data_IF_380851868853
#
_entry.id   IF_380851868853
#
_cell.length_a   1.000
_cell.length_b   1.000
_cell.length_c   1.000
_cell.angle_alpha   90.00
_cell.angle_beta   90.00
_cell.angle_gamma   90.00
#
_symmetry.space_group_name_H-M   'P 1'
#
loop_
_entity.id
_entity.type
_entity.pdbx_description
1 polymer ?
#
# COMPACT_ATOMS: atom_id res chain seq x y z
N UNK A 1 5.43 12.60 3.34
CA UNK A 1 6.09 12.60 1.89
C UNK A 1 7.62 11.83 3.12
N UNK A 2 8.11 10.70 2.57
CA UNK A 2 9.35 10.33 3.44
C UNK A 2 10.37 10.69 1.84
N UNK A 3 11.48 11.21 2.20
CA UNK A 3 12.63 12.13 1.95
C UNK A 3 13.31 12.57 2.91
N UNK A 4 14.58 13.55 1.77
CA UNK A 4 15.49 13.71 2.47
C UNK A 4 14.98 15.07 3.38
N UNK A 5 15.62 16.15 4.46
CA UNK A 5 15.08 16.66 4.67
C UNK A 5 15.65 17.80 4.17
N UNK A 6 14.51 19.12 4.15
CA UNK A 6 14.41 20.31 3.49
C UNK A 6 15.92 20.94 3.66
N UNK A 7 16.14 20.70 4.74
CA UNK A 7 17.14 22.00 5.06
C UNK A 7 18.39 20.97 5.04
N UNK A 8 18.17 19.81 4.23
CA UNK A 8 20.01 19.05 4.39
C UNK A 8 21.11 19.94 4.03
N UNK A 9 21.60 19.77 4.29
CA UNK A 9 23.32 20.64 3.70
C UNK A 9 23.41 22.51 3.69
N UNK A 10 21.77 22.91 4.51
CA UNK A 10 22.24 24.59 4.99
C UNK A 10 22.23 24.68 6.28
N UNK A 11 21.98 23.37 7.17
CA UNK A 11 22.58 23.61 8.95
C UNK A 11 23.75 24.11 9.09
N UNK A 12 24.98 23.96 8.17
CA UNK A 12 25.99 24.07 8.44
C UNK A 12 26.02 25.51 8.39
N UNK A 13 26.74 25.99 9.82
CA UNK A 13 27.36 27.45 9.71
C UNK A 13 28.42 27.65 8.45
N UNK A 14 28.49 28.40 7.16
CA UNK A 14 29.36 28.61 6.32
C UNK A 14 29.43 29.99 6.21
N UNK A 15 30.60 30.35 6.02
CA UNK A 15 31.51 31.82 5.62
C UNK A 15 32.50 31.50 4.14
N UNK A 16 32.35 32.91 3.40
CA UNK A 16 33.49 33.03 2.27
C UNK A 16 34.92 33.49 2.78
N UNK A 17 35.90 32.89 2.49
CA UNK A 17 37.10 32.72 2.59
C UNK A 17 37.58 33.87 1.91
N UNK A 18 37.00 34.78 1.06
CA UNK A 18 37.42 36.01 0.31
C UNK A 18 38.02 35.72 -0.95
N UNK A 19 38.65 37.27 -1.22
CA UNK A 19 39.78 36.66 -2.44
C UNK A 19 41.16 36.99 -1.60
N UNK A 20 43.04 36.09 -2.18
CA UNK A 20 43.59 35.82 -1.88
C UNK A 20 44.07 34.31 -1.36
N UNK A 21 43.24 33.07 -1.51
CA UNK A 21 42.99 32.20 -1.38
C UNK A 21 43.37 30.98 -2.64
N UNK A 22 43.63 31.56 -3.60
CA UNK A 22 43.37 30.59 -5.03
C UNK A 22 42.07 29.59 -5.14
N UNK A 23 40.78 30.05 -3.90
CA UNK A 23 40.40 28.87 -3.80
C UNK A 23 38.70 29.85 -4.36
N UNK A 24 37.80 28.79 -4.85
CA UNK A 24 36.29 29.56 -5.27
C UNK A 24 35.81 30.32 -3.71
N UNK A 25 35.06 31.05 -4.31
CA UNK A 25 34.71 32.24 -3.03
C UNK A 25 33.29 31.48 -2.51
N UNK A 26 32.91 30.27 -2.50
CA UNK A 26 31.44 30.08 -2.19
C UNK A 26 31.96 30.24 -0.66
N UNK A 27 30.53 29.81 0.41
CA UNK A 27 30.47 29.52 1.44
C UNK A 27 31.29 27.99 2.07
N UNK A 28 31.82 28.06 2.80
CA UNK A 28 32.72 26.75 3.20
C UNK A 28 32.20 26.74 4.77
N UNK A 29 32.88 25.64 4.71
CA UNK A 29 32.40 25.56 6.63
C UNK A 29 33.08 26.05 8.04
N UNK A 30 32.88 26.60 8.84
CA UNK A 30 33.68 27.29 9.93
C UNK A 30 34.09 26.82 10.81
N UNK A 31 34.04 25.80 10.79
CA UNK A 31 35.09 24.22 11.60
C UNK A 31 36.59 23.82 11.06
N UNK A 32 37.17 24.54 12.29
CA UNK A 32 38.68 24.36 12.44
C UNK A 32 38.97 22.51 12.48
N UNK A 33 38.00 22.07 13.16
CA UNK A 33 38.23 20.95 13.51
C UNK A 33 37.16 19.42 12.65
N UNK A 34 37.82 18.58 12.23
CA UNK A 34 36.78 17.20 10.96
C UNK A 34 37.47 16.71 9.71
N UNK A 35 36.33 16.24 9.55
CA UNK A 35 36.64 15.74 7.98
C UNK A 35 36.08 16.73 7.44
N UNK A 36 35.00 17.78 7.53
CA UNK A 36 34.39 18.14 6.56
C UNK A 36 34.76 20.37 6.94
N UNK A 37 36.28 20.06 7.60
CA UNK A 37 36.42 21.43 7.69
C UNK A 37 36.80 21.97 6.55
N UNK A 38 36.44 23.52 6.12
CA UNK A 38 36.67 24.13 4.90
C UNK A 38 35.99 23.31 3.78
N UNK A 39 34.98 22.52 3.77
CA UNK A 39 34.33 22.29 2.44
C UNK A 39 33.26 22.97 2.16
N UNK A 40 32.78 23.12 1.13
CA UNK A 40 31.85 23.70 0.44
C UNK A 40 30.16 23.56 1.33
N UNK A 41 29.53 24.75 1.92
CA UNK A 41 28.38 24.16 2.60
C UNK A 41 27.31 25.16 2.20
N UNK A 42 25.84 24.88 1.98
CA UNK A 42 24.84 25.70 1.39
C UNK A 42 24.79 25.84 0.00
N UNK A 43 25.86 25.34 -0.58
CA UNK A 43 25.58 25.34 -2.42
C UNK A 43 25.46 23.69 -3.11
N UNK A 44 24.59 24.45 -3.68
CA UNK A 44 24.17 23.15 -4.64
C UNK A 44 25.36 22.51 -5.34
N UNK A 45 25.29 20.91 -5.93
CA UNK A 45 25.79 20.23 -6.62
C UNK A 45 27.23 20.09 -6.21
N UNK A 46 27.48 20.18 -4.59
CA UNK A 46 28.82 20.21 -4.02
C UNK A 46 28.35 18.63 -2.98
N UNK A 47 29.91 18.12 -2.57
CA UNK A 47 29.47 16.72 -1.77
C UNK A 47 29.01 17.66 -0.28
N UNK A 48 27.37 17.03 0.15
CA UNK A 48 27.31 17.50 1.49
C UNK A 48 26.19 19.03 1.12
N UNK A 49 26.33 19.73 0.21
CA UNK A 49 25.86 20.38 0.19
C UNK A 49 24.04 20.47 -0.03
N UNK A 50 22.84 21.98 -0.11
CA UNK A 50 22.00 21.43 -0.31
C UNK A 50 21.64 21.23 -1.82
N UNK A 51 20.55 20.62 -1.16
CA UNK A 51 19.48 20.41 -2.68
C UNK A 51 18.77 21.28 -3.02
N UNK A 52 18.84 21.99 -4.72
CA UNK A 52 18.51 22.35 -5.47
C UNK A 52 16.94 22.81 -5.15
N UNK A 53 16.44 21.86 -5.35
CA UNK A 53 14.77 21.23 -4.96
C UNK A 53 14.38 20.72 -3.91
N UNK A 54 14.36 21.01 -2.52
CA UNK A 54 14.30 20.21 -1.89
C UNK A 54 12.46 19.82 -1.36
N UNK A 55 12.42 18.54 -0.78
CA UNK A 55 10.61 17.87 -0.85
C UNK A 55 10.26 19.04 0.09
N UNK A 56 9.16 20.37 -0.17
CA UNK A 56 8.23 20.60 -0.33
C UNK A 56 6.97 20.14 0.64
N UNK A 57 6.09 20.29 1.90
CA UNK A 57 5.54 19.92 2.21
C UNK A 57 4.14 20.34 1.60
N UNK A 58 4.02 21.23 0.74
CA UNK A 58 2.59 22.01 0.36
C UNK A 58 2.91 21.05 -0.95
N UNK A 59 3.90 20.39 -1.71
CA UNK A 59 3.94 19.63 -2.87
C UNK A 59 2.79 18.83 -2.95
N UNK A 60 1.51 19.02 -4.12
CA UNK A 60 1.28 17.64 -4.12
C UNK A 60 1.53 16.50 -4.64
N UNK A 61 1.90 15.38 -4.60
CA UNK A 61 2.09 14.29 -4.95
C UNK A 61 1.62 12.90 -5.33
N UNK A 62 0.29 13.41 -5.59
CA UNK A 62 -0.68 13.08 -5.65
C UNK A 62 -1.17 13.11 -7.15
N UNK A 63 -1.20 12.12 -8.15
CA UNK A 63 -1.22 12.38 -9.73
C UNK A 63 -2.59 11.53 -9.91
N UNK A 64 -3.55 12.86 -10.70
CA UNK A 64 -4.97 11.79 -10.99
C UNK A 64 -4.76 10.95 -12.27
N UNK A 65 -5.51 9.86 -12.22
CA UNK A 65 -5.70 9.03 -13.18
C UNK A 65 -6.77 9.38 -13.92
N UNK A 66 -7.07 8.63 -15.20
CA UNK A 66 -8.66 9.16 -15.93
C UNK A 66 -8.98 8.18 -15.57
N UNK A 67 -10.56 8.78 -15.87
CA UNK A 67 -11.56 7.70 -14.98
C UNK A 67 -11.85 6.78 -16.29
N UNK A 68 -11.01 6.37 -17.51
CA UNK A 68 -11.08 5.22 -18.64
C UNK A 68 -10.27 3.92 -17.86
N UNK A 69 -9.11 4.73 -17.54
CA UNK A 69 -7.63 3.67 -17.17
C UNK A 69 -8.30 3.21 -15.51
N UNK A 70 -8.89 4.16 -14.74
CA UNK A 70 -9.15 3.79 -13.64
C UNK A 70 -10.07 2.72 -13.59
N UNK A 71 -11.15 2.33 -14.56
CA UNK A 71 -11.98 1.52 -14.49
C UNK A 71 -11.54 0.18 -15.27
N UNK A 72 -10.90 0.21 -16.14
CA UNK A 72 -10.07 -0.67 -17.06
C UNK A 72 -9.02 -1.59 -15.78
N UNK A 73 -8.78 -0.35 -15.28
CA UNK A 73 -7.62 -1.54 -14.48
C UNK A 73 -8.32 -1.91 -13.12
N UNK A 74 -9.39 -1.61 -12.98
CA UNK A 74 -10.53 -2.10 -11.71
C UNK A 74 -10.90 -3.62 -12.39
N UNK A 75 -11.60 -3.43 -13.98
CA UNK A 75 -12.22 -4.43 -14.25
C UNK A 75 -10.66 -6.30 -14.36
N UNK A 76 -9.69 -5.57 -14.90
CA UNK A 76 -8.13 -6.17 -15.09
C UNK A 76 -7.92 -6.59 -13.51
N UNK A 77 -8.08 -6.09 -12.72
CA UNK A 77 -7.90 -6.64 -10.93
C UNK A 77 -9.08 -7.25 -11.02
N UNK A 78 -9.80 -7.61 -10.75
CA UNK A 78 -11.23 -8.42 -10.97
C UNK A 78 -10.63 -9.57 -11.65
N UNK A 79 -10.55 -9.61 -12.66
CA UNK A 79 -10.31 -10.54 -13.68
C UNK A 79 -9.22 -11.27 -13.22
N UNK A 80 -7.59 -10.79 -13.19
CA UNK A 80 -6.72 -11.44 -12.34
C UNK A 80 -7.63 -12.32 -10.77
N UNK A 81 -8.18 -11.69 -9.94
CA UNK A 81 -8.35 -12.18 -9.16
C UNK A 81 -9.21 -13.75 -8.82
N UNK A 82 -9.94 -13.78 -9.94
CA UNK A 82 -10.55 -15.11 -10.82
C UNK A 82 -9.33 -16.20 -10.80
N UNK A 83 -8.37 -16.23 -11.43
CA UNK A 83 -7.35 -16.27 -12.06
C UNK A 83 -6.95 -17.24 -11.06
N UNK A 84 -6.92 -18.56 -10.73
CA UNK A 84 -6.11 -19.68 -9.69
C UNK A 84 -4.61 -19.52 -9.96
N UNK A 85 -3.98 -19.22 -11.01
CA UNK A 85 -2.46 -18.93 -11.21
C UNK A 85 -2.24 -18.32 -10.72
N UNK A 86 -2.77 -17.01 -10.70
CA UNK A 86 -1.92 -15.71 -10.48
C UNK A 86 -2.43 -15.57 -8.74
N UNK A 87 -3.28 -16.11 -8.26
CA UNK A 87 -3.87 -16.25 -6.63
C UNK A 87 -2.27 -16.48 -6.29
N UNK A 88 -2.18 -17.54 -6.93
CA UNK A 88 -0.81 -18.87 -6.07
C UNK A 88 0.74 -18.22 -6.40
N UNK A 89 0.43 -17.84 -7.69
CA UNK A 89 1.89 -16.87 -7.81
C UNK A 89 1.75 -15.50 -6.89
N UNK A 90 0.98 -15.01 -6.45
CA UNK A 90 1.08 -14.41 -4.93
C UNK A 90 1.48 -14.72 -4.08
N UNK A 91 1.59 -15.86 -3.83
CA UNK A 91 1.50 -16.83 -2.26
C UNK A 91 0.08 -17.18 -1.60
N UNK A 92 -0.78 -17.04 -2.34
CA UNK A 92 -2.08 -17.40 -1.46
C UNK A 92 -2.41 -19.13 -1.24
N UNK A 93 -2.37 -19.29 0.17
CA UNK A 93 -2.59 -20.93 0.01
C UNK A 93 -3.63 -21.18 -0.51
N UNK A 94 -4.37 -21.72 -1.99
CA UNK A 94 -5.65 -22.02 -2.09
C UNK A 94 -5.76 -23.50 -2.79
N UNK A 95 -5.31 -24.27 -1.82
CA UNK A 95 -4.87 -26.13 -2.62
C UNK A 95 -6.32 -26.49 -1.79
N UNK A 96 -6.85 -26.20 -0.58
CA UNK A 96 -8.13 -26.45 -0.32
C UNK A 96 -9.54 -26.22 -1.22
N UNK A 97 -9.18 -25.45 -2.54
CA UNK A 97 -10.57 -24.69 -3.15
C UNK A 97 -10.34 -25.29 -4.14
N UNK A 98 -11.54 -25.70 -4.46
CA UNK A 98 -11.92 -26.31 -5.45
C UNK A 98 -11.84 -24.71 -6.59
N UNK A 99 -13.11 -24.33 -6.71
CA UNK A 99 -13.41 -23.29 -8.10
C UNK A 99 -13.03 -21.69 -7.23
N UNK A 100 -12.54 -20.58 -7.88
CA UNK A 100 -12.57 -19.23 -8.25
C UNK A 100 -13.48 -19.08 -8.96
N UNK A 101 -14.41 -17.52 -8.40
CA UNK A 101 -14.37 -17.07 -7.37
C UNK A 101 -14.96 -17.75 -6.39
N UNK A 102 -14.43 -17.04 -4.77
CA UNK A 102 -15.67 -17.43 -3.92
C UNK A 102 -16.84 -16.71 -3.49
N UNK A 103 -17.96 -17.24 -3.76
CA UNK A 103 -19.01 -16.51 -3.47
C UNK A 103 -19.94 -17.30 -1.86
N UNK A 104 -20.22 -16.46 -1.59
CA UNK A 104 -20.77 -16.94 -0.26
C UNK A 104 -21.89 -15.96 0.29
N UNK A 105 -22.76 -16.92 1.33
CA UNK A 105 -24.69 -15.99 1.30
C UNK A 105 -24.08 -15.04 1.79
N UNK A 106 -25.32 -14.27 1.94
CA UNK A 106 -25.21 -12.49 2.62
C UNK A 106 -25.38 -12.38 3.93
N UNK A 107 -25.41 -13.84 4.80
CA UNK A 107 -25.93 -13.97 6.07
C UNK A 107 -24.53 -13.87 6.67
N UNK A 108 -23.12 -13.79 5.68
CA UNK A 108 -21.98 -13.58 6.34
C UNK A 108 -21.78 -12.13 6.69
N UNK A 109 -22.72 -11.22 6.13
CA UNK A 109 -22.41 -9.32 6.62
C UNK A 109 -23.21 -9.03 7.85
N UNK A 110 -23.90 -10.31 8.61
CA UNK A 110 -24.17 -9.96 9.92
C UNK A 110 -23.48 -10.28 10.79
N UNK A 111 -22.24 -11.19 10.57
CA UNK A 111 -21.34 -11.52 11.44
C UNK A 111 -20.74 -10.98 12.36
N UNK A 112 -20.82 -10.70 13.89
CA UNK A 112 -20.22 -9.43 14.19
C UNK A 112 -18.61 -10.23 15.35
N UNK A 113 -19.08 -11.53 15.23
CA UNK A 113 -17.99 -12.39 16.50
C UNK A 113 -16.90 -12.98 15.42
N UNK A 114 -15.84 -11.79 15.90
CA UNK A 114 -14.40 -13.14 14.99
C UNK A 114 -14.25 -14.70 15.11
N UNK A 115 -14.54 -14.77 15.93
CA UNK A 115 -14.77 -16.36 16.04
C UNK A 115 -15.60 -16.83 15.02
N UNK A 116 -17.09 -16.56 15.08
CA UNK A 116 -17.60 -16.87 13.74
C UNK A 116 -17.17 -17.33 12.32
N UNK A 117 -16.41 -15.89 12.42
CA UNK A 117 -15.94 -15.51 11.32
C UNK A 117 -15.12 -16.42 11.07
N UNK A 118 -13.94 -16.64 11.43
CA UNK A 118 -12.89 -17.37 11.96
C UNK A 118 -13.46 -18.72 11.50
N UNK A 119 -14.57 -19.67 12.43
CA UNK A 119 -15.18 -20.85 11.91
C UNK A 119 -15.51 -21.12 10.37
N UNK A 120 -16.29 -19.84 9.59
CA UNK A 120 -16.67 -20.04 8.30
C UNK A 120 -15.58 -20.24 7.23
N UNK A 121 -14.84 -19.32 7.63
CA UNK A 121 -13.79 -19.42 6.73
C UNK A 121 -12.55 -20.72 6.73
N UNK A 122 -12.56 -21.38 7.83
CA UNK A 122 -12.27 -22.38 8.27
C UNK A 122 -12.84 -23.84 7.45
N UNK A 123 -14.19 -23.72 7.22
CA UNK A 123 -14.88 -24.68 6.36
C UNK A 123 -14.96 -24.48 5.26
N UNK A 124 -14.72 -23.16 4.58
CA UNK A 124 -14.81 -22.92 3.43
C UNK A 124 -13.12 -23.58 2.88
N UNK A 125 -12.58 -24.17 3.50
CA UNK A 125 -11.05 -24.53 3.29
C UNK A 125 -9.56 -23.36 3.71
N UNK A 126 -9.89 -22.94 3.74
CA UNK A 126 -9.41 -21.27 4.01
C UNK A 126 -8.21 -21.57 5.56
N UNK A 127 -7.57 -22.76 6.09
CA UNK A 127 -7.39 -22.54 7.08
C UNK A 127 -5.58 -22.50 7.24
N UNK A 128 -4.70 -22.93 6.03
CA UNK A 128 -3.64 -22.89 5.60
C UNK A 128 -3.58 -21.61 4.95
N UNK A 129 -4.26 -20.52 4.79
CA UNK A 129 -4.33 -19.23 4.08
C UNK A 129 -4.35 -18.56 5.67
N UNK A 130 -5.50 -18.81 6.59
CA UNK A 130 -5.15 -18.04 7.54
C UNK A 130 -3.72 -18.12 8.81
N UNK A 131 -3.62 -19.48 8.77
CA UNK A 131 -2.44 -19.71 9.38
C UNK A 131 -1.23 -19.18 8.94
N UNK A 132 -1.13 -19.14 7.54
CA UNK A 132 -0.12 -18.10 6.53
C UNK A 132 -0.13 -16.80 6.96
N UNK A 133 -1.16 -16.22 7.47
CA UNK A 133 -1.49 -14.33 7.30
C UNK A 133 -0.88 -14.66 9.26
N UNK A 134 -1.31 -15.70 9.99
CA UNK A 134 -0.91 -15.24 11.29
C UNK A 134 0.19 -15.33 11.53
N UNK A 135 1.08 -15.41 10.79
CA UNK A 135 2.88 -15.52 10.83
C UNK A 135 3.37 -14.57 10.50
N UNK A 136 3.25 -13.52 11.45
CA UNK A 136 3.73 -12.28 11.38
C UNK A 136 5.61 -12.27 11.23
N UNK A 137 6.38 -11.70 10.48
CA UNK A 137 7.82 -11.34 10.08
C UNK A 137 8.14 -10.30 10.94
N UNK A 138 9.09 -10.43 11.62
CA UNK A 138 9.44 -9.28 12.54
C UNK A 138 10.27 -8.68 11.39
N UNK A 139 10.65 -7.17 11.56
CA UNK A 139 11.21 -6.29 11.12
C UNK A 139 13.05 -6.05 11.53
N UNK A 140 13.99 -5.97 10.95
CA UNK A 140 14.95 -5.51 11.17
C UNK A 140 15.49 -4.50 10.35
N UNK A 141 16.93 -3.65 11.14
CA UNK A 141 17.62 -2.53 10.72
C UNK A 141 16.22 -1.21 11.20
N UNK A 142 16.49 -0.31 10.33
CA UNK A 142 15.86 1.20 10.30
C UNK A 142 14.54 1.24 10.62
N UNK A 143 14.16 0.24 9.79
CA UNK A 143 12.55 0.23 9.82
C UNK A 143 12.18 -0.46 11.34
N UNK A 144 12.86 -1.22 11.95
CA UNK A 144 12.37 -1.45 13.57
C UNK A 144 12.27 -0.31 14.26
N UNK A 145 13.48 0.64 14.51
CA UNK A 145 13.28 1.51 14.60
C UNK A 145 12.75 2.45 14.58
N UNK A 146 12.20 2.64 13.22
CA UNK A 146 11.08 4.07 12.98
C UNK A 146 9.87 3.50 13.00
N UNK A 147 9.66 2.27 14.04
CA UNK A 147 7.98 2.01 14.50
C UNK A 147 7.44 1.00 13.62
N UNK A 148 7.92 0.37 12.42
CA UNK A 148 7.23 -0.21 11.60
C UNK A 148 8.25 -2.07 11.73
N UNK A 149 7.97 -2.47 13.23
CA UNK A 149 8.68 -3.24 13.44
C UNK A 149 8.04 -5.09 12.78
N UNK A 150 6.91 -4.51 12.51
CA UNK A 150 5.87 -5.80 11.68
C UNK A 150 5.47 -5.98 10.54
N UNK A 151 5.85 -6.89 9.89
CA UNK A 151 5.46 -7.32 8.41
C UNK A 151 4.24 -8.27 8.13
N UNK A 152 3.14 -7.41 8.11
CA UNK A 152 1.66 -8.61 8.20
C UNK A 152 1.54 -8.61 6.57
N UNK A 153 1.60 -9.89 6.16
CA UNK A 153 1.03 -10.55 4.86
C UNK A 153 -0.39 -10.24 4.30
N UNK A 154 -0.53 -10.09 3.25
CA UNK A 154 -1.99 -9.78 2.87
C UNK A 154 -2.66 -11.02 2.78
N UNK A 155 -3.91 -11.30 3.21
CA UNK A 155 -4.58 -11.78 3.20
C UNK A 155 -5.81 -12.39 2.24
N UNK A 156 -6.52 -12.70 2.47
CA UNK A 156 -8.04 -12.53 2.01
C UNK A 156 -8.86 -11.42 2.17
N UNK A 157 -9.64 -11.08 0.70
CA UNK A 157 -10.70 -9.82 0.84
C UNK A 157 -11.28 -10.27 0.70
N UNK A 158 -12.42 -9.52 1.70
CA UNK A 158 -13.86 -9.76 2.06
C UNK A 158 -14.81 -8.43 1.28
N UNK A 159 -15.38 -8.90 0.40
CA UNK A 159 -16.03 -7.81 -0.30
C UNK A 159 -17.91 -8.29 0.04
N UNK A 160 -18.28 -7.12 0.74
CA UNK A 160 -19.73 -7.02 1.33
C UNK A 160 -20.89 -6.15 0.53
N UNK A 161 -22.21 -5.87 0.68
CA UNK A 161 -22.55 -5.64 0.07
C UNK A 161 -22.61 -4.15 0.68
N UNK A 162 -23.27 -4.62 1.91
CA UNK A 162 -23.56 -3.08 2.70
C UNK A 162 -22.56 -4.10 4.38
N UNK A 163 -21.92 -3.08 4.84
CA UNK A 163 -21.22 -3.74 6.78
C UNK A 163 -22.65 -3.75 7.45
N UNK A 164 -23.21 -4.84 7.78
CA UNK A 164 -24.05 -5.23 9.05
C UNK A 164 -23.46 -5.10 10.46
N UNK A 165 -22.15 -5.41 10.60
CA UNK A 165 -21.76 -5.43 11.39
C UNK A 165 -19.87 -6.48 11.51
N UNK A 166 -20.04 -7.04 10.16
CA UNK A 166 -18.57 -7.96 9.81
C UNK A 166 -17.46 -6.99 9.76
N UNK A 167 -17.51 -5.70 10.28
CA UNK A 167 -16.48 -4.70 10.25
C UNK A 167 -15.58 -5.02 11.75
N UNK A 168 -16.50 -5.23 12.02
CA UNK A 168 -15.73 -5.60 13.61
C UNK A 168 -15.44 -7.24 13.77
N UNK A 169 -15.44 -7.85 13.40
CA UNK A 169 -15.18 -9.59 13.13
C UNK A 169 -13.97 -9.57 11.85
N UNK A 170 -13.81 -8.81 11.23
CA UNK A 170 -12.68 -8.76 10.29
C UNK A 170 -11.39 -7.69 11.16
N UNK A 171 -11.82 -7.22 11.67
CA UNK A 171 -10.57 -6.13 12.98
C UNK A 171 -9.27 -6.82 13.29
N UNK A 172 -10.14 -7.71 13.58
CA UNK A 172 -8.99 -8.70 14.62
C UNK A 172 -8.59 -9.77 13.81
N UNK A 173 -8.91 -10.12 12.45
CA UNK A 173 -8.00 -11.29 11.86
C UNK A 173 -6.90 -10.73 11.14
N UNK A 174 -5.45 -10.93 11.70
CA UNK A 174 -4.89 -10.75 10.69
C UNK A 174 -4.38 -10.52 9.17
N UNK A 175 -4.53 -9.45 8.36
CA UNK A 175 -4.29 -9.71 7.46
C UNK A 175 -5.65 -10.08 6.35
N UNK A 176 -6.64 -9.94 6.86
CA UNK A 176 -7.95 -9.93 6.45
C UNK A 176 -8.34 -8.88 6.32
N UNK A 177 -8.79 -8.49 4.79
CA UNK A 177 -9.16 -6.48 4.70
C UNK A 177 -11.29 -6.68 4.26
N UNK A 178 -11.61 -6.34 4.73
CA UNK A 178 -13.36 -5.82 4.12
C UNK A 178 -13.50 -4.70 3.25
N UNK A 179 -14.26 -4.53 2.91
CA UNK A 179 -14.20 -3.12 1.59
C UNK A 179 -16.14 -3.44 0.78
N UNK A 180 -16.46 -2.63 1.35
CA UNK A 180 -17.85 -2.52 0.49
C UNK A 180 -17.76 -2.46 -1.20
N UNK A 181 -18.59 -3.40 -1.94
CA UNK A 181 -18.48 -3.29 -3.24
C UNK A 181 -18.47 -2.09 -3.71
N UNK A 182 -19.00 -0.88 -3.01
CA UNK A 182 -19.24 0.65 -3.83
C UNK A 182 -17.92 1.12 -3.79
N UNK A 183 -16.91 1.04 -2.75
CA UNK A 183 -15.68 1.33 -2.53
C UNK A 183 -14.90 0.96 -2.72
N UNK A 184 -14.80 -0.25 -3.69
CA UNK A 184 -13.96 -1.11 -4.14
C UNK A 184 -13.13 -0.49 -5.26
N UNK A 185 -11.78 -0.54 -4.76
CA UNK A 185 -10.53 0.06 -5.89
C UNK A 185 -9.47 -1.26 -5.77
N UNK A 186 -8.17 -0.39 -7.00
CA UNK A 186 -7.64 -1.72 -7.52
C UNK A 186 -6.50 -1.49 -6.59
N UNK A 187 -6.20 -0.77 -5.78
CA UNK A 187 -5.45 -0.99 -4.05
C UNK A 187 -5.71 -2.28 -3.21
N UNK A 188 -7.04 -2.37 -2.97
CA UNK A 188 -7.30 -3.54 -2.65
C UNK A 188 -7.33 -4.56 -3.27
N UNK A 189 -7.57 -5.01 -4.68
CA UNK A 189 -7.57 -6.11 -4.96
C UNK A 189 -5.63 -6.60 -5.22
N UNK A 190 -5.11 -5.83 -6.03
CA UNK A 190 -4.24 -5.71 -6.35
C UNK A 190 -2.57 -4.59 -5.18
N UNK A 191 -3.10 -5.79 -3.72
CA UNK A 191 -1.95 -4.28 -3.09
C UNK A 191 -0.58 -4.44 -3.23
N UNK A 192 0.53 -3.88 -3.51
CA UNK A 192 1.57 -3.53 -3.80
C UNK A 192 2.07 -3.67 -5.63
N UNK A 193 1.40 -3.62 -6.14
CA UNK A 193 1.15 -3.51 -7.65
C UNK A 193 1.08 -5.16 -8.20
N UNK A 194 0.99 -5.82 -7.03
CA UNK A 194 0.68 -7.31 -7.62
C UNK A 194 -0.55 -7.77 -7.82
N UNK A 195 -1.20 -8.25 -8.71
CA UNK A 195 -2.18 -8.62 -8.84
C UNK A 195 -2.55 -10.51 -8.21
N UNK A 196 -3.88 -10.67 -8.38
CA UNK A 196 -4.51 -11.78 -8.05
C UNK A 196 -4.70 -11.97 -6.26
N UNK A 197 -4.79 -11.42 -6.11
CA UNK A 197 -5.70 -11.60 -4.49
C UNK A 197 -6.45 -12.28 -4.26
N UNK A 198 -6.76 -13.44 -3.63
CA UNK A 198 -7.94 -14.03 -3.10
C UNK A 198 -9.08 -12.65 -2.25
N UNK A 199 -10.32 -13.23 -3.04
CA UNK A 199 -11.29 -12.20 -2.86
C UNK A 199 -12.60 -13.27 -2.75
N UNK A 200 -13.13 -13.12 -1.41
CA UNK A 200 -14.47 -13.60 -1.26
C UNK A 200 -15.73 -12.62 -1.07
N UNK A 201 -16.47 -13.53 -2.27
CA UNK A 201 -17.68 -12.62 -2.34
C UNK A 201 -18.91 -12.78 -2.29
N UNK A 202 -19.39 -11.63 -1.49
CA UNK A 202 -21.22 -11.95 -1.49
C UNK A 202 -22.25 -11.76 -1.95
N UNK A 203 -23.05 -13.25 -2.16
CA UNK A 203 -24.06 -13.12 -3.10
C UNK A 203 -24.22 -11.84 -3.97
N UNK A 204 -25.03 -10.78 -2.98
CA UNK A 204 -25.37 -9.70 -3.29
C UNK A 204 -24.10 -8.58 -3.76
N UNK A 205 -22.89 -8.52 -3.15
CA UNK A 205 -21.87 -7.68 -3.66
C UNK A 205 -21.26 -8.35 -5.28
N UNK A 206 -21.65 -9.50 -5.70
CA UNK A 206 -21.16 -10.30 -6.80
C UNK A 206 -22.72 -9.62 -7.85
N UNK A 207 -23.53 -9.54 -7.86
CA UNK A 207 -24.84 -9.28 -8.30
C UNK A 207 -24.36 -7.63 -8.60
N UNK A 208 -24.42 -7.11 -7.69
CA UNK A 208 -24.21 -5.54 -7.62
C UNK A 208 -22.87 -5.41 -8.44
N UNK A 209 -21.49 -5.46 -8.07
CA UNK A 209 -20.54 -5.35 -9.10
C UNK A 209 -20.88 -5.33 -10.84
N UNK A 210 -21.36 -6.19 -10.95
CA UNK A 210 -21.84 -6.52 -12.68
C UNK A 210 -22.68 -4.67 -13.04
N UNK A 211 -23.26 -4.26 -12.45
CA UNK A 211 -24.43 -3.22 -12.90
C UNK A 211 -23.58 -2.43 -12.57
N UNK A 212 -22.60 -2.01 -11.34
CA UNK A 212 -21.42 -0.97 -11.37
C UNK A 212 -21.16 -0.53 -12.32
N UNK A 213 -19.94 -2.25 -12.81
CA UNK A 213 -18.84 -1.81 -14.13
C UNK A 213 -19.57 -1.87 -14.88
N UNK A 214 -20.80 -2.50 -15.64
CA UNK A 214 -21.29 -1.92 -16.52
C UNK A 214 -21.94 -0.16 -16.68
N UNK A 215 -22.62 0.53 -15.66
CA UNK A 215 -22.52 1.95 -15.48
C UNK A 215 -21.51 2.39 -15.88
N UNK A 216 -20.10 1.75 -15.33
CA UNK A 216 -18.98 2.86 -15.60
C UNK A 216 -18.54 2.47 -16.95
N UNK A 217 -19.20 1.58 -17.81
CA UNK A 217 -18.57 1.18 -19.22
C UNK A 217 -19.72 2.00 -20.10
N UNK A 218 -20.54 2.54 -19.75
CA UNK A 218 -21.46 3.28 -20.76
C UNK A 218 -21.49 4.59 -20.19
N UNK A 219 -20.30 5.05 -19.19
CA UNK A 219 -20.49 6.29 -19.16
C UNK A 219 -19.21 7.27 -19.99
N UNK A 220 -18.74 5.89 -20.15
CA UNK A 220 -16.98 5.75 -20.60
C UNK A 220 -17.42 5.38 -22.58
N UNK A 221 -18.50 5.24 -22.65
CA UNK A 221 -18.89 5.05 -24.23
C UNK A 221 -19.52 6.40 -24.61
N UNK A 222 -20.29 7.17 -23.64
CA UNK A 222 -20.76 8.60 -24.81
C UNK A 222 -19.66 9.25 -23.83
#
# INVERSE_FOLDING_TARGET
>A
PKGTDPLAGERSTSESWNTGRGISRIGRIKSHRGPRAGSAAGVAGVTGGRTPHPPVSSKNIYHKLNKKEKTSALMSAISASMNRELVINRGHKIDNLLNLPLVIDDNLESMTRTKDLRLTLINLGLSDELERVSNVRLRSGKSRLRGRSRKIKKGPLIVCSKDLGIGDACKNLLGVDLVEAKNLNVSDLAPGTEAGRLVIWTKSSFSNLSSNILKAVEINAS
#
